data_IF_629079362589
#
_entry.id   IF_629079362589
#
_cell.length_a   1.000
_cell.length_b   1.000
_cell.length_c   1.000
_cell.angle_alpha   90.00
_cell.angle_beta   90.00
_cell.angle_gamma   90.00
#
_symmetry.space_group_name_H-M   'P 1'
#
loop_
_entity.id
_entity.type
_entity.pdbx_description
1 polymer ?
#
# COMPACT_ATOMS: atom_id res chain seq x y z
N UNK A 1 -16.50 -4.63 -12.48
CA UNK A 1 -15.91 -3.45 -13.10
C UNK A 1 -14.55 -3.84 -14.18
N UNK A 2 -13.88 -4.96 -14.49
CA UNK A 2 -13.34 -5.69 -15.30
C UNK A 2 -13.51 -5.61 -17.02
N UNK A 3 -15.34 -6.19 -16.84
CA UNK A 3 -16.17 -5.91 -17.59
C UNK A 3 -16.95 -5.00 -17.76
N UNK A 4 -16.99 -3.93 -17.07
CA UNK A 4 -17.06 -2.46 -18.00
C UNK A 4 -16.37 -1.51 -18.54
N UNK A 5 -14.94 -2.60 -17.50
CA UNK A 5 -13.71 -1.36 -18.70
C UNK A 5 -13.95 -1.71 -20.14
N UNK A 6 -13.70 -3.06 -19.96
CA UNK A 6 -13.53 -4.16 -21.83
C UNK A 6 -14.96 -3.34 -22.26
N UNK A 7 -16.31 -3.46 -22.07
CA UNK A 7 -16.99 -2.45 -22.59
C UNK A 7 -17.17 -1.46 -23.39
N UNK A 8 -16.59 -0.51 -22.31
CA UNK A 8 -16.06 0.95 -22.77
C UNK A 8 -14.87 1.27 -23.99
N UNK A 9 -14.20 0.19 -23.68
CA UNK A 9 -13.08 0.09 -24.28
C UNK A 9 -13.66 -0.24 -25.96
N UNK A 10 -14.83 -1.38 -26.13
CA UNK A 10 -15.42 -1.37 -27.16
C UNK A 10 -16.31 -0.57 -28.09
N UNK A 11 -16.85 -0.07 -27.05
CA UNK A 11 -17.99 0.88 -27.36
C UNK A 11 -17.00 2.52 -27.69
N UNK A 12 -15.64 2.28 -28.35
CA UNK A 12 -14.86 3.75 -28.75
C UNK A 12 -15.15 4.40 -28.00
N UNK A 13 -15.94 4.83 -26.57
CA UNK A 13 -16.33 6.26 -26.06
C UNK A 13 -14.99 6.87 -26.00
N UNK A 14 -14.05 6.27 -25.63
CA UNK A 14 -12.56 7.36 -25.10
C UNK A 14 -11.45 6.75 -25.86
N UNK A 15 -10.49 7.87 -26.42
CA UNK A 15 -9.34 7.26 -27.18
C UNK A 15 -8.29 6.70 -26.25
N UNK A 16 -7.24 6.05 -26.69
CA UNK A 16 -6.40 5.55 -25.91
C UNK A 16 -5.22 6.24 -25.06
N UNK A 17 -5.25 7.91 -25.70
CA UNK A 17 -4.76 9.26 -25.22
C UNK A 17 -4.99 9.53 -23.88
N UNK A 18 -6.75 9.44 -23.97
CA UNK A 18 -7.21 9.80 -22.77
C UNK A 18 -7.02 8.38 -21.21
N UNK A 19 -7.32 7.08 -21.98
CA UNK A 19 -6.91 6.04 -20.74
C UNK A 19 -5.02 6.31 -20.56
N UNK A 20 -4.25 6.92 -20.74
CA UNK A 20 -2.67 7.24 -20.89
C UNK A 20 -2.54 8.95 -19.67
N UNK A 21 -3.82 9.25 -19.91
CA UNK A 21 -3.56 10.81 -19.31
C UNK A 21 -4.39 9.99 -17.79
N UNK A 22 -5.57 9.66 -18.24
CA UNK A 22 -6.18 8.92 -16.12
C UNK A 22 -5.34 8.16 -16.09
N UNK A 23 -4.62 7.32 -16.52
CA UNK A 23 -3.65 6.28 -15.96
C UNK A 23 -2.60 7.57 -14.95
N UNK A 24 -2.30 8.39 -16.06
CA UNK A 24 -0.73 9.08 -15.12
C UNK A 24 -1.73 9.75 -13.89
N UNK A 25 -2.82 10.55 -14.59
CA UNK A 25 -3.40 11.26 -13.43
C UNK A 25 -3.49 10.66 -11.93
N UNK A 26 -4.02 9.29 -12.09
CA UNK A 26 -4.48 8.91 -10.61
C UNK A 26 -2.82 8.11 -10.49
N UNK A 27 -1.94 7.85 -11.23
CA UNK A 27 -0.68 7.42 -9.98
C UNK A 27 -0.05 8.76 -9.65
N UNK A 28 -0.17 10.09 -10.62
CA UNK A 28 0.60 11.16 -9.61
C UNK A 28 -0.35 12.19 -8.39
N UNK A 29 -1.65 11.72 -8.57
CA UNK A 29 -2.74 12.71 -8.11
C UNK A 29 -3.76 11.15 -6.91
N UNK A 30 -4.24 10.50 -7.91
CA UNK A 30 -5.32 9.75 -7.02
C UNK A 30 -4.67 8.66 -5.68
N UNK A 31 -3.65 8.03 -6.44
CA UNK A 31 -2.83 7.37 -5.34
C UNK A 31 -2.16 7.93 -4.13
N UNK A 32 -1.60 9.21 -4.95
CA UNK A 32 -0.57 9.23 -3.25
C UNK A 32 -1.70 9.92 -2.04
N UNK A 33 -2.79 10.68 -2.55
CA UNK A 33 -4.10 11.43 -1.76
C UNK A 33 -4.40 9.81 -0.97
N UNK A 34 -5.14 9.36 -1.68
CA UNK A 34 -5.06 7.77 -1.08
C UNK A 34 -4.55 7.15 0.10
N UNK A 35 -3.10 7.41 -0.28
CA UNK A 35 -2.14 6.77 0.31
C UNK A 35 -2.29 7.80 1.65
N UNK A 36 -1.85 9.12 1.76
CA UNK A 36 -2.03 9.67 2.80
C UNK A 36 -3.22 9.67 3.55
N UNK A 37 -4.35 9.67 2.91
CA UNK A 37 -6.00 9.24 3.45
C UNK A 37 -5.64 7.90 4.30
N UNK A 38 -5.44 6.71 4.17
CA UNK A 38 -5.13 5.51 5.11
C UNK A 38 -4.26 5.76 5.46
N UNK A 39 -2.98 6.62 5.41
CA UNK A 39 -2.06 6.57 6.87
C UNK A 39 -2.65 7.67 7.43
N UNK A 40 -3.04 8.59 7.22
CA UNK A 40 -3.93 9.39 8.51
C UNK A 40 -5.28 8.79 8.90
N UNK A 41 -6.25 8.34 8.30
CA UNK A 41 -7.27 7.12 9.11
C UNK A 41 -6.74 6.24 9.66
N UNK A 42 -5.30 5.90 10.11
CA UNK A 42 -5.06 5.40 11.32
C UNK A 42 -5.21 5.66 12.60
N UNK A 43 -6.39 5.22 12.84
CA UNK A 43 -6.89 5.45 14.39
C UNK A 43 -5.77 5.83 15.76
N UNK A 44 -6.14 6.01 16.80
CA UNK A 44 -5.05 5.88 18.06
C UNK A 44 -4.28 4.60 17.69
N UNK A 45 -3.19 4.48 17.97
CA UNK A 45 -1.74 3.42 17.90
C UNK A 45 -1.77 2.88 18.99
N UNK A 46 -2.47 4.03 20.59
CA UNK A 46 -2.58 3.44 21.47
C UNK A 46 -3.34 2.35 22.15
N UNK A 47 -4.68 1.85 21.60
CA UNK A 47 -5.25 0.69 21.37
C UNK A 47 -4.42 -0.74 21.00
N UNK A 48 -3.81 -0.45 20.59
CA UNK A 48 -2.65 -1.89 19.88
C UNK A 48 -1.25 -1.98 20.66
N UNK A 49 -1.17 -3.07 21.12
CA UNK A 49 -0.32 -3.61 21.80
C UNK A 49 0.84 -3.80 21.04
N UNK A 50 2.24 -2.71 21.17
CA UNK A 50 3.29 -3.39 20.64
C UNK A 50 3.90 -4.53 20.28
N UNK A 51 4.12 -5.61 20.97
CA UNK A 51 3.93 -6.97 20.69
C UNK A 51 3.02 -7.32 19.22
N UNK A 52 1.74 -6.87 19.67
CA UNK A 52 1.08 -7.11 18.57
C UNK A 52 1.37 -6.43 16.94
N UNK A 53 1.84 -5.62 16.91
CA UNK A 53 2.45 -4.31 16.35
C UNK A 53 4.06 -4.84 15.84
N UNK A 54 4.60 -5.22 16.34
CA UNK A 54 5.83 -6.37 15.69
C UNK A 54 5.58 -7.28 15.47
N UNK A 55 4.60 -8.37 15.90
CA UNK A 55 4.26 -9.71 15.11
C UNK A 55 4.01 -9.16 14.05
N UNK A 56 2.97 -8.17 13.39
CA UNK A 56 1.96 -8.06 12.35
C UNK A 56 3.07 -7.63 10.96
N UNK A 57 3.95 -6.00 11.55
CA UNK A 57 5.35 -5.64 10.86
C UNK A 57 5.71 -6.58 10.31
N UNK A 58 6.18 -7.63 11.40
CA UNK A 58 7.13 -8.64 10.94
C UNK A 58 6.93 -10.17 9.71
N UNK A 59 5.47 -10.11 10.29
CA UNK A 59 5.00 -11.69 9.44
C UNK A 59 4.60 -10.68 8.31
N UNK A 60 4.26 -9.26 7.95
CA UNK A 60 4.26 -8.60 6.53
C UNK A 60 5.74 -8.79 5.80
N UNK A 61 6.67 -8.44 6.74
CA UNK A 61 8.12 -7.98 6.16
C UNK A 61 8.50 -9.12 6.11
N UNK A 62 8.22 -10.53 6.27
CA UNK A 62 9.04 -11.84 6.64
C UNK A 62 8.00 -12.53 5.03
N UNK A 63 6.76 -12.24 4.59
CA UNK A 63 6.10 -13.15 3.53
C UNK A 63 6.60 -12.28 2.35
N UNK A 64 7.23 -10.61 2.64
CA UNK A 64 7.35 -9.74 1.55
C UNK A 64 8.98 -10.30 0.94
N UNK A 65 9.79 -10.55 2.10
CA UNK A 65 11.29 -11.09 1.60
C UNK A 65 11.14 -12.55 1.16
N UNK A 66 10.19 -13.52 1.61
CA UNK A 66 10.10 -14.62 0.98
C UNK A 66 9.19 -14.63 -0.30
N UNK A 67 8.35 -13.74 -0.60
CA UNK A 67 7.66 -13.53 -1.81
C UNK A 67 8.89 -12.84 -3.03
N UNK A 68 9.98 -11.98 -2.80
CA UNK A 68 11.22 -11.18 -3.10
C UNK A 68 12.02 -12.50 -3.33
N UNK A 69 12.35 -13.58 -2.93
CA UNK A 69 12.77 -14.67 -3.09
C UNK A 69 12.35 -16.01 -3.97
N UNK A 70 10.78 -15.91 -3.75
CA UNK A 70 10.25 -16.56 -4.43
C UNK A 70 10.38 -15.72 -6.19
N UNK A 71 10.26 -14.68 -6.03
CA UNK A 71 10.12 -13.81 -7.44
C UNK A 71 11.08 -14.15 -8.53
N UNK A 72 12.52 -14.41 -7.54
CA UNK A 72 13.85 -14.41 -7.76
C UNK A 72 13.95 -15.77 -8.42
N UNK A 73 13.78 -16.93 -7.55
CA UNK A 73 14.09 -18.19 -8.48
C UNK A 73 12.61 -18.43 -9.47
N UNK A 74 11.70 -17.83 -9.69
CA UNK A 74 10.64 -18.51 -10.79
C UNK A 74 10.46 -17.65 -11.85
N UNK A 75 11.22 -16.03 -11.72
CA UNK A 75 10.00 -15.15 -12.63
C UNK A 75 11.65 -14.74 -13.44
N UNK A 76 11.57 -14.69 -14.58
CA UNK A 76 13.46 -14.19 -15.48
C UNK A 76 12.78 -12.61 -15.62
N UNK A 77 11.59 -12.12 -16.13
CA UNK A 77 11.38 -10.75 -16.54
C UNK A 77 11.34 -10.11 -14.96
N UNK A 78 11.73 -8.77 -14.55
CA UNK A 78 11.96 -8.47 -13.53
C UNK A 78 10.14 -7.45 -13.33
N UNK A 79 9.26 -6.98 -14.49
CA UNK A 79 7.74 -6.80 -14.30
C UNK A 79 7.11 -7.90 -13.79
N UNK A 80 7.76 -8.88 -13.86
CA UNK A 80 7.15 -10.73 -13.01
C UNK A 80 7.51 -10.62 -11.84
N UNK A 81 8.79 -10.51 -11.34
CA UNK A 81 9.23 -10.17 -10.01
C UNK A 81 8.71 -9.70 -9.20
N UNK A 82 8.13 -8.45 -9.92
CA UNK A 82 7.52 -7.25 -9.00
C UNK A 82 5.81 -7.49 -8.55
N UNK A 83 5.26 -8.12 -9.71
CA UNK A 83 3.74 -9.01 -9.61
C UNK A 83 3.96 -10.18 -8.56
N UNK A 84 4.95 -11.24 -8.44
CA UNK A 84 4.67 -12.22 -7.68
C UNK A 84 5.01 -11.58 -6.46
N UNK A 85 6.14 -10.94 -6.20
CA UNK A 85 6.39 -10.55 -4.94
C UNK A 85 5.46 -9.70 -4.22
N UNK A 86 4.85 -9.19 -4.60
CA UNK A 86 3.61 -8.22 -4.10
C UNK A 86 2.38 -8.98 -3.75
N UNK A 87 1.91 -9.88 -4.97
CA UNK A 87 1.31 -10.90 -4.76
C UNK A 87 1.33 -11.68 -3.54
N UNK A 88 2.96 -11.74 -3.00
CA UNK A 88 2.56 -12.98 -1.93
C UNK A 88 1.83 -12.20 -0.21
N UNK A 89 2.41 -10.89 -0.62
CA UNK A 89 2.59 -10.07 0.97
C UNK A 89 1.18 -9.61 0.95
N UNK A 90 0.74 -9.51 -0.15
CA UNK A 90 -0.74 -7.83 -0.07
C UNK A 90 -2.25 -8.97 0.29
N UNK A 91 -2.21 -9.30 1.30
CA UNK A 91 -3.41 -9.95 1.51
C UNK A 91 -4.79 -9.33 1.17
N UNK A 92 -6.28 -9.81 1.04
CA UNK A 92 -7.43 -9.15 1.24
C UNK A 92 -8.10 -8.87 2.74
N UNK A 93 -7.51 -8.21 2.96
CA UNK A 93 -8.23 -8.29 5.22
C UNK A 93 -9.67 -7.29 5.08
N UNK A 94 -9.58 -6.67 4.40
CA UNK A 94 -10.96 -5.76 4.03
C UNK A 94 -12.08 -6.79 3.76
N UNK A 95 -12.21 -7.08 2.67
CA UNK A 95 -13.34 -7.93 2.10
C UNK A 95 -13.20 -9.85 2.20
N UNK A 96 -12.17 -10.54 2.62
CA UNK A 96 -12.53 -11.76 3.41
C UNK A 96 -11.73 -11.72 4.95
N UNK A 97 -10.97 -10.79 5.36
CA UNK A 97 -10.55 -10.76 6.62
C UNK A 97 -11.34 -10.02 7.78
N UNK A 98 -11.78 -9.22 7.55
CA UNK A 98 -12.94 -8.98 8.66
C UNK A 98 -14.61 -9.48 8.47
N UNK A 99 -14.88 -9.69 7.72
CA UNK A 99 -16.16 -10.74 7.01
C UNK A 99 -16.28 -11.88 7.87
N UNK A 100 -14.57 -12.37 7.67
CA UNK A 100 -14.51 -14.15 8.40
C UNK A 100 -14.26 -13.87 9.61
N UNK A 101 -13.70 -12.73 10.14
CA UNK A 101 -13.54 -12.44 11.52
C UNK A 101 -15.11 -12.78 12.59
N UNK A 102 -15.78 -11.06 11.42
CA UNK A 102 -17.05 -11.70 12.24
C UNK A 102 -17.93 -12.26 12.42
N UNK A 103 -18.12 -13.46 11.36
CA UNK A 103 -18.39 -14.61 11.25
C UNK A 103 -17.95 -16.19 12.58
N UNK A 104 -17.25 -15.84 12.79
CA UNK A 104 -16.35 -16.94 13.69
C UNK A 104 -16.43 -16.65 15.30
N UNK A 105 -15.92 -14.85 15.20
CA UNK A 105 -16.03 -14.35 16.65
C UNK A 105 -17.01 -13.41 16.74
N UNK A 106 -17.90 -13.16 16.51
CA UNK A 106 -18.58 -12.13 16.32
C UNK A 106 -18.26 -10.50 16.31
N UNK A 107 -18.91 -9.77 17.23
CA UNK A 107 -18.65 -8.02 17.07
C UNK A 107 -17.27 -7.78 17.48
N UNK A 108 -17.19 -8.49 18.71
CA UNK A 108 -14.96 -8.06 18.72
C UNK A 108 -14.48 -8.62 18.11
N UNK A 109 -14.86 -10.27 17.85
CA UNK A 109 -13.16 -10.16 16.68
C UNK A 109 -13.39 -9.26 15.03
N UNK A 110 -14.75 -9.12 15.14
CA UNK A 110 -14.68 -8.00 13.98
C UNK A 110 -14.06 -6.73 14.21
N UNK A 111 -14.28 -5.95 15.21
CA UNK A 111 -13.62 -4.78 16.01
C UNK A 111 -12.15 -5.05 15.79
N UNK A 112 -11.51 -6.13 16.18
CA UNK A 112 -10.49 -6.15 16.35
C UNK A 112 -9.35 -6.60 15.13
N UNK A 113 -10.45 -7.30 14.01
CA UNK A 113 -9.72 -7.39 12.93
C UNK A 113 -9.60 -5.82 12.20
N UNK A 114 -10.86 -5.43 12.53
CA UNK A 114 -10.88 -3.92 11.93
C UNK A 114 -9.86 -2.94 12.31
N UNK A 115 -9.19 -3.09 13.41
CA UNK A 115 -8.45 -2.42 14.51
C UNK A 115 -6.94 -2.76 13.45
N UNK A 116 -6.58 -3.93 13.49
CA UNK A 116 -5.53 -4.98 12.65
C UNK A 116 -5.34 -4.68 11.38
N UNK A 117 -6.86 -4.53 10.39
CA UNK A 117 -6.66 -4.00 9.17
C UNK A 117 -6.54 -2.40 8.59
N UNK A 118 -6.37 -1.83 9.63
CA UNK A 118 -5.94 -0.10 9.48
C UNK A 118 -4.57 0.10 9.51
N UNK A 119 -3.61 -0.82 10.62
CA UNK A 119 -2.55 -0.36 10.20
C UNK A 119 -1.77 -1.83 8.93
N UNK A 120 -2.67 -2.50 8.86
CA UNK A 120 -1.88 -3.33 7.74
C UNK A 120 -2.30 -3.00 6.14
N UNK A 121 -3.40 -2.29 6.04
CA UNK A 121 -3.48 -1.78 4.48
C UNK A 121 -2.85 -0.68 4.08
N UNK A 122 -2.14 0.53 5.13
CA UNK A 122 -1.64 1.61 4.59
C UNK A 122 0.19 0.51 5.27
N UNK A 123 0.60 -0.30 5.59
CA UNK A 123 1.85 -0.80 5.04
C UNK A 123 2.31 -1.58 3.88
N UNK A 124 0.79 -2.32 3.65
CA UNK A 124 0.71 -3.12 2.44
C UNK A 124 0.88 -2.09 1.56
N UNK A 125 0.32 -0.71 1.22
CA UNK A 125 0.15 0.43 -0.10
C UNK A 125 2.18 0.67 0.15
N UNK A 126 2.36 1.26 1.29
CA UNK A 126 3.75 1.27 1.23
C UNK A 126 4.70 0.43 0.76
N UNK A 127 4.62 -0.84 1.13
CA UNK A 127 5.75 -1.41 0.61
C UNK A 127 5.40 -2.16 -0.93
N UNK A 128 4.25 -2.22 -1.46
CA UNK A 128 3.55 -2.27 -2.99
C UNK A 128 4.54 -1.29 -3.48
N UNK A 129 4.46 -0.14 -3.41
CA UNK A 129 5.39 1.15 -4.01
C UNK A 129 6.63 0.64 -4.11
N UNK A 130 6.93 0.39 -3.13
CA UNK A 130 8.95 0.42 -2.80
C UNK A 130 9.06 -0.73 -3.17
N UNK A 131 8.63 -1.88 -3.60
CA UNK A 131 9.04 -3.05 -4.24
C UNK A 131 8.56 -3.00 -5.91
N UNK A 132 6.89 -2.32 -6.30
CA UNK A 132 7.13 -2.10 -8.02
C UNK A 132 8.23 -0.76 -8.45
N UNK A 133 8.46 -0.02 -7.07
CA UNK A 133 10.07 1.12 -7.82
C UNK A 133 11.13 0.54 -7.45
N UNK A 134 11.43 -0.79 -6.87
CA UNK A 134 12.72 -1.13 -6.75
C UNK A 134 12.78 -1.84 -8.59
N UNK A 135 11.93 -3.03 -8.81
CA UNK A 135 11.80 -3.55 -9.68
C UNK A 135 11.57 -2.74 -11.40
N UNK A 136 11.18 -1.40 -11.37
CA UNK A 136 10.81 -0.65 -12.33
C UNK A 136 11.86 0.01 -12.83
N UNK A 137 12.68 0.84 -11.67
CA UNK A 137 14.32 1.07 -11.87
C UNK A 137 15.07 0.51 -12.64
N UNK A 138 15.41 0.81 -14.40
CA UNK A 138 16.00 0.05 -15.39
C UNK A 138 17.65 -0.28 -14.60
N UNK A 139 18.51 -1.12 -15.75
CA UNK A 139 19.53 -1.72 -15.92
C UNK A 139 20.21 -1.67 -14.35
N UNK A 140 21.38 -3.06 -13.97
CA UNK A 140 21.34 -2.73 -12.85
C UNK A 140 22.81 -2.29 -12.68
N UNK A 141 23.31 -1.37 -13.76
CA UNK A 141 24.97 -0.81 -13.92
C UNK A 141 24.95 0.83 -14.15
N UNK A 142 23.73 1.16 -14.41
CA UNK A 142 24.00 2.61 -14.65
C UNK A 142 23.45 3.72 -13.63
N UNK A 143 23.09 3.42 -12.54
CA UNK A 143 22.93 4.65 -11.53
C UNK A 143 23.37 3.83 -10.32
N UNK A 144 23.96 4.52 -9.63
CA UNK A 144 24.82 4.33 -8.22
C UNK A 144 23.07 3.96 -6.85
N UNK A 145 23.63 3.57 -5.83
CA UNK A 145 22.46 3.26 -4.64
C UNK A 145 21.87 4.51 -4.29
N UNK A 146 22.67 5.91 -4.11
CA UNK A 146 21.95 7.33 -4.00
C UNK A 146 21.32 7.69 -4.87
N UNK A 147 21.36 7.68 -6.61
CA UNK A 147 20.58 8.12 -7.26
C UNK A 147 19.24 6.77 -6.80
N UNK A 148 19.19 5.59 -7.13
CA UNK A 148 17.76 4.68 -6.78
C UNK A 148 17.23 5.40 -5.59
N UNK A 149 17.75 5.62 -4.53
CA UNK A 149 17.25 6.07 -3.35
C UNK A 149 16.53 7.19 -3.14
N UNK A 150 16.93 8.35 -4.19
CA UNK A 150 16.52 9.58 -4.47
C UNK A 150 15.35 9.61 -5.69
N UNK A 151 15.59 8.70 -6.49
CA UNK A 151 14.49 8.30 -7.45
C UNK A 151 12.95 8.10 -6.69
N UNK A 152 13.39 6.92 -5.38
CA UNK A 152 12.51 6.74 -4.35
C UNK A 152 11.66 7.60 -3.38
N UNK A 153 12.34 8.39 -3.15
CA UNK A 153 12.23 9.61 -2.08
C UNK A 153 11.39 10.89 -2.93
N UNK A 154 11.91 10.72 -4.06
CA UNK A 154 10.92 11.53 -5.08
C UNK A 154 9.74 10.93 -5.94
N UNK A 155 9.45 9.85 -5.49
CA UNK A 155 8.37 9.16 -6.11
C UNK A 155 7.09 9.69 -5.50
N UNK A 156 5.87 10.35 -6.17
CA UNK A 156 5.16 11.26 -5.38
C UNK A 156 3.93 9.96 -4.52
N UNK A 157 3.88 8.28 -4.73
CA UNK A 157 3.45 7.79 -3.86
C UNK A 157 4.36 8.02 -2.39
N UNK A 158 4.85 8.01 -2.65
CA UNK A 158 6.00 7.74 -1.30
C UNK A 158 5.98 9.03 -0.72
N UNK A 159 5.98 10.60 -1.34
CA UNK A 159 5.74 11.24 -0.55
C UNK A 159 4.17 11.58 0.00
N UNK A 160 3.36 11.09 -0.73
CA UNK A 160 2.09 10.74 0.11
C UNK A 160 2.23 9.86 0.98
N UNK A 161 2.86 9.27 1.49
CA UNK A 161 2.68 8.43 2.17
C UNK A 161 3.44 9.12 3.68
N UNK A 162 4.46 9.84 3.17
CA UNK A 162 5.59 10.35 3.81
C UNK A 162 4.76 11.42 4.96
N UNK A 163 4.05 11.95 3.72
CA UNK A 163 3.59 13.49 4.48
C UNK A 163 2.26 12.78 5.46
N UNK A 164 1.25 11.77 5.09
CA UNK A 164 0.71 11.22 6.24
C UNK A 164 1.05 11.19 7.53
N UNK A 165 2.25 9.80 7.36
CA UNK A 165 3.05 10.04 8.73
C UNK A 165 3.41 11.11 9.35
N UNK A 166 3.90 12.22 8.85
CA UNK A 166 4.13 13.50 9.55
C UNK A 166 3.02 13.75 9.81
N UNK A 167 1.96 14.27 9.29
CA UNK A 167 0.63 14.64 9.75
C UNK A 167 0.34 13.45 11.15
N UNK A 168 0.52 12.59 11.10
CA UNK A 168 -0.34 11.40 12.13
C UNK A 168 0.88 11.71 13.28
N UNK A 169 1.97 12.06 13.19
CA UNK A 169 3.25 12.13 14.33
C UNK A 169 2.60 13.49 14.59
N UNK A 170 2.88 14.50 13.99
CA UNK A 170 2.30 15.86 14.31
C UNK A 170 1.18 15.98 15.61
N UNK A 171 0.05 15.27 15.29
CA UNK A 171 -1.73 14.77 15.56
C UNK A 171 -1.35 14.55 17.13
N UNK A 172 -0.25 13.05 17.26
CA UNK A 172 0.08 12.77 18.54
C UNK A 172 0.87 13.52 19.17
N UNK A 173 1.37 14.48 18.97
CA UNK A 173 2.31 15.06 19.60
C UNK A 173 1.53 17.26 19.94
N UNK A 174 0.26 17.04 19.38
CA UNK A 174 -0.45 17.68 20.35
C UNK A 174 -1.66 17.39 21.26
N UNK A 175 -1.60 18.10 22.30
CA UNK A 175 -2.43 17.53 23.27
C UNK A 175 -4.16 17.78 22.85
N UNK A 176 -4.71 16.41 23.17
CA UNK A 176 -5.97 16.47 23.14
C UNK A 176 -7.07 17.20 23.49
N UNK A 177 -6.57 18.67 23.30
CA UNK A 177 -7.59 20.29 23.38
C UNK A 177 -7.90 20.67 22.63
N UNK A 178 -7.87 20.61 21.26
CA UNK A 178 -8.33 21.40 19.88
C UNK A 178 -9.45 20.13 19.16
N UNK A 179 -10.13 19.61 19.50
CA UNK A 179 -11.61 18.87 19.09
C UNK A 179 -12.57 19.43 19.85
N UNK A 180 -13.44 20.90 19.36
CA UNK A 180 -14.23 21.42 20.29
C UNK A 180 -15.75 20.48 20.19
N UNK A 181 -15.28 19.58 20.74
CA UNK A 181 -17.26 19.67 21.10
C UNK A 181 -16.82 18.11 22.31
#
# INVERSE_FOLDING_TARGET
MILLGYLLRLGNFWDDSFFRQLNRFCFRVFLPVQLFLNVYSVGSLSELNWVLLVYIIGGILFSMALGILVAHLTAKRRAQRAVIAQATFRSNQVILGVPLASALGGASAMAFASLVTSVCVPVFNVLAVLVLTMYASGSPGAAGWKTRLMNIAKNPLILGACTGLVVVAIRGLLPTGADGT
#
